data_IF_131554756906
#
_entry.id   IF_131554756906
#
_cell.length_a   1.000
_cell.length_b   1.000
_cell.length_c   1.000
_cell.angle_alpha   90.00
_cell.angle_beta   90.00
_cell.angle_gamma   90.00
#
_symmetry.space_group_name_H-M   'P 1'
#
loop_
_entity.id
_entity.type
_entity.pdbx_description
1 polymer ?
#
# COMPACT_ATOMS: atom_id res chain seq x y z
N UNK A 1 9.91 -13.58 2.58
CA UNK A 1 9.06 -13.27 3.19
C UNK A 1 8.12 -12.33 2.47
N UNK A 2 6.82 -11.48 2.76
CA UNK A 2 6.42 -9.96 2.18
C UNK A 2 7.53 -9.00 2.40
N UNK A 3 7.53 -8.31 1.37
CA UNK A 3 8.21 -7.37 1.13
C UNK A 3 9.81 -7.48 0.59
N UNK A 4 10.19 -8.69 0.60
CA UNK A 4 11.21 -9.44 0.02
C UNK A 4 11.57 -8.83 -1.42
N UNK A 5 10.58 -8.77 -1.91
CA UNK A 5 10.11 -8.55 -3.64
C UNK A 5 10.83 -7.20 -3.68
N UNK A 6 10.77 -6.33 -2.96
CA UNK A 6 10.53 -4.95 -2.90
C UNK A 6 12.49 -4.27 -2.51
N UNK A 7 12.86 -5.10 -1.51
CA UNK A 7 14.62 -4.77 -1.11
C UNK A 7 14.97 -5.27 -2.27
N UNK A 8 14.76 -6.53 -2.98
CA UNK A 8 15.66 -7.21 -4.36
C UNK A 8 15.17 -5.96 -4.84
N UNK A 9 14.37 -5.72 -5.49
CA UNK A 9 13.81 -4.47 -6.71
C UNK A 9 15.03 -3.24 -6.58
N UNK A 10 15.02 -2.87 -4.87
CA UNK A 10 16.00 -1.74 -4.74
C UNK A 10 17.17 -1.70 -5.24
N UNK A 11 17.60 -3.30 -4.04
CA UNK A 11 19.58 -4.04 -4.67
C UNK A 11 19.68 -3.95 -6.24
N UNK A 12 18.65 -4.42 -7.16
CA UNK A 12 18.35 -4.47 -8.31
C UNK A 12 18.86 -3.05 -9.15
N UNK A 13 18.20 -2.34 -8.76
CA UNK A 13 18.19 -0.70 -9.21
C UNK A 13 19.71 -0.13 -8.74
N UNK A 14 20.22 -0.66 -7.63
CA UNK A 14 21.29 0.13 -7.56
C UNK A 14 22.31 -0.39 -8.03
N UNK A 15 22.59 -1.96 -7.99
CA UNK A 15 23.36 -2.32 -9.01
C UNK A 15 23.11 -2.28 -10.23
N UNK A 16 22.68 -1.63 -10.85
CA UNK A 16 22.55 -1.55 -12.52
C UNK A 16 22.31 0.23 -12.90
N UNK A 17 23.02 0.64 -11.12
CA UNK A 17 22.87 2.11 -11.75
C UNK A 17 22.04 3.20 -12.10
N UNK A 18 20.32 2.62 -11.85
CA UNK A 18 19.36 3.28 -11.85
C UNK A 18 19.20 4.14 -11.20
N UNK A 19 17.93 5.08 -11.15
CA UNK A 19 17.44 6.55 -10.74
C UNK A 19 16.71 5.83 -9.65
N UNK A 20 16.20 6.11 -8.49
CA UNK A 20 15.37 5.38 -7.46
C UNK A 20 14.84 6.56 -6.60
N UNK A 21 13.22 6.22 -6.58
CA UNK A 21 12.68 6.98 -5.68
C UNK A 21 11.40 6.52 -4.53
N UNK A 22 11.75 7.18 -3.48
CA UNK A 22 11.21 6.18 -2.45
C UNK A 22 9.32 7.02 -2.31
N UNK A 23 8.68 6.16 -3.05
CA UNK A 23 7.35 6.71 -3.45
C UNK A 23 6.67 6.22 -1.95
N UNK A 24 6.68 5.31 -0.88
CA UNK A 24 5.91 5.18 0.23
C UNK A 24 6.13 6.10 0.89
N UNK A 25 4.82 6.56 2.06
CA UNK A 25 4.37 7.05 3.01
C UNK A 25 5.54 6.78 4.04
N UNK A 26 6.04 7.87 5.00
CA UNK A 26 7.04 7.47 6.24
C UNK A 26 5.71 6.79 7.04
N UNK A 27 6.83 5.85 7.72
CA UNK A 27 6.04 5.26 8.48
C UNK A 27 5.43 5.87 9.58
N UNK A 28 6.43 7.08 10.27
CA UNK A 28 6.10 8.20 11.42
C UNK A 28 4.56 8.77 11.06
N UNK A 29 4.41 8.98 9.61
CA UNK A 29 3.12 9.75 9.63
C UNK A 29 1.81 8.76 9.80
N UNK A 30 2.64 7.81 9.24
CA UNK A 30 1.21 6.42 9.10
C UNK A 30 1.06 6.06 10.77
N UNK A 31 1.98 6.05 11.59
CA UNK A 31 1.89 6.14 13.04
C UNK A 31 1.25 7.02 13.75
N UNK A 32 1.14 8.18 13.24
CA UNK A 32 0.65 9.71 13.62
C UNK A 32 -0.76 9.54 13.53
N UNK A 33 -1.27 9.12 12.21
CA UNK A 33 -2.94 8.98 12.03
C UNK A 33 -3.37 7.66 12.24
N UNK A 34 -2.77 6.84 13.28
CA UNK A 34 -2.98 5.93 13.55
C UNK A 34 -3.74 5.73 14.95
N UNK A 35 -3.47 6.94 15.54
CA UNK A 35 -4.08 8.30 16.57
C UNK A 35 -5.37 8.39 16.94
N UNK A 36 -5.88 8.90 15.58
CA UNK A 36 -6.98 9.11 15.10
C UNK A 36 -8.09 8.02 14.73
N UNK A 37 -7.41 6.49 14.56
CA UNK A 37 -8.65 5.24 14.58
C UNK A 37 -9.29 5.36 16.47
N UNK A 38 -10.34 4.99 16.19
CA UNK A 38 -11.15 4.89 17.48
C UNK A 38 -10.40 3.67 18.58
N UNK A 39 -10.10 3.67 19.31
CA UNK A 39 -9.55 2.92 20.35
C UNK A 39 -10.22 1.66 20.36
N UNK A 40 -11.45 1.47 20.32
CA UNK A 40 -11.94 0.15 19.97
C UNK A 40 -11.55 -0.77 18.82
N UNK A 41 -11.39 -0.13 17.59
CA UNK A 41 -11.17 -0.60 16.81
C UNK A 41 -9.64 -1.19 16.99
N UNK A 42 -8.33 -0.18 17.98
CA UNK A 42 -7.81 -0.54 17.69
C UNK A 42 -7.45 -1.59 18.51
N UNK A 43 -7.98 -1.67 20.13
CA UNK A 43 -8.49 -2.94 21.34
C UNK A 43 -8.42 -3.62 20.12
N UNK A 44 -9.80 -4.20 19.42
CA UNK A 44 -10.27 -5.16 18.92
C UNK A 44 -8.87 -5.55 17.76
N UNK A 45 -8.08 -5.38 16.48
CA UNK A 45 -7.13 -5.49 16.18
C UNK A 45 -5.93 -5.86 16.69
N UNK A 46 -6.09 -5.41 17.79
CA UNK A 46 -5.02 -6.02 18.84
C UNK A 46 -5.57 -7.24 19.53
N UNK A 47 -6.76 -7.52 19.68
CA UNK A 47 -6.94 -8.66 20.14
C UNK A 47 -7.17 -9.54 18.85
N UNK A 48 -7.38 -9.55 18.08
CA UNK A 48 -7.46 -10.11 16.98
C UNK A 48 -6.25 -10.99 16.45
N UNK A 49 -5.25 -9.89 16.59
CA UNK A 49 -4.05 -10.74 16.18
C UNK A 49 -2.98 -11.49 17.56
N UNK A 50 -3.43 -10.76 18.80
CA UNK A 50 -3.39 -12.12 20.01
C UNK A 50 -3.80 -13.39 20.29
N UNK A 51 -5.23 -13.03 19.47
CA UNK A 51 -6.21 -14.07 19.05
C UNK A 51 -5.07 -15.34 17.96
N UNK A 52 -5.05 -14.78 17.21
CA UNK A 52 -4.47 -15.24 15.91
C UNK A 52 -2.74 -15.93 16.03
N UNK A 53 -1.80 -15.27 17.03
CA UNK A 53 -0.98 -15.81 17.34
C UNK A 53 -1.06 -16.59 18.59
N UNK A 54 -2.13 -16.80 19.36
CA UNK A 54 -1.92 -17.57 20.88
C UNK A 54 -2.73 -18.96 20.96
N UNK A 55 -3.02 -18.93 19.72
CA UNK A 55 -4.68 -20.12 20.43
C UNK A 55 -5.01 -20.94 18.91
N UNK A 56 -5.10 -20.63 17.56
CA UNK A 56 -5.73 -21.52 16.58
C UNK A 56 -5.02 -21.41 15.13
N UNK A 57 -3.72 -20.50 15.10
CA UNK A 57 -3.08 -20.40 13.64
C UNK A 57 -2.92 -21.37 12.68
N UNK A 58 -3.32 -22.41 12.53
CA UNK A 58 -3.21 -23.38 10.93
C UNK A 58 -3.16 -22.11 10.00
N UNK A 59 -3.39 -20.65 9.98
CA UNK A 59 -4.29 -20.11 8.69
C UNK A 59 -3.29 -19.07 7.84
N UNK A 60 -2.10 -18.62 8.86
CA UNK A 60 -1.24 -17.46 8.36
C UNK A 60 -0.28 -18.17 8.28
N UNK A 61 0.27 -18.80 7.32
CA UNK A 61 1.75 -18.73 7.33
C UNK A 61 2.39 -17.41 6.42
N UNK A 62 2.93 -16.62 7.55
CA UNK A 62 3.67 -14.98 7.27
C UNK A 62 4.83 -15.15 6.44
N UNK A 63 5.37 -16.41 6.03
CA UNK A 63 6.58 -16.80 5.43
C UNK A 63 6.01 -16.28 3.74
N UNK A 64 4.18 -16.79 3.35
CA UNK A 64 4.32 -16.63 2.32
C UNK A 64 3.61 -15.83 2.07
N UNK A 65 3.66 -15.24 0.34
CA UNK A 65 2.82 -14.50 -0.38
C UNK A 65 1.40 -14.29 -0.36
N UNK A 66 0.34 -14.37 0.18
CA UNK A 66 -0.65 -14.92 -0.16
C UNK A 66 -0.90 -14.34 -1.69
N UNK A 67 -2.25 -15.07 -2.26
CA UNK A 67 -2.69 -14.94 -3.80
C UNK A 67 -3.32 -13.76 -3.96
N UNK A 68 -3.56 -13.12 -4.65
CA UNK A 68 -4.14 -12.12 -4.78
C UNK A 68 -5.89 -12.08 -4.02
N UNK A 69 -6.93 -13.08 -4.35
CA UNK A 69 -8.06 -13.59 -3.84
C UNK A 69 -8.15 -13.32 -2.41
N UNK A 70 -6.58 -13.99 -1.44
CA UNK A 70 -6.52 -13.81 -0.23
C UNK A 70 -6.38 -12.65 0.08
N UNK A 71 -5.71 -11.89 -0.41
CA UNK A 71 -5.47 -10.44 0.05
C UNK A 71 -6.66 -9.41 -0.07
N UNK A 72 -7.41 -9.59 -1.41
CA UNK A 72 -7.99 -9.17 -1.50
C UNK A 72 -9.64 -9.46 -0.65
N UNK A 73 -9.69 -10.11 0.07
CA UNK A 73 -10.88 -10.91 1.16
C UNK A 73 -9.74 -10.24 2.14
N UNK A 74 -8.80 -10.44 2.94
CA UNK A 74 -8.33 -9.49 3.66
C UNK A 74 -8.61 -7.85 3.76
N UNK A 75 -8.43 -7.09 2.55
CA UNK A 75 -8.58 -5.94 2.67
C UNK A 75 -9.43 -5.83 2.89
N UNK A 76 -11.09 -6.51 1.95
CA UNK A 76 -12.33 -6.08 2.33
C UNK A 76 -13.00 -6.40 4.10
N UNK A 77 -12.43 -7.93 4.19
CA UNK A 77 -12.41 -7.68 5.81
C UNK A 77 -12.06 -6.54 7.12
N UNK A 78 -10.69 -5.84 6.78
CA UNK A 78 -10.41 -4.92 7.34
C UNK A 78 -10.86 -3.86 6.87
N UNK A 79 -11.70 -3.14 6.13
CA UNK A 79 -12.27 -2.51 5.41
C UNK A 79 -13.94 -2.61 6.21
N UNK A 80 -14.49 -3.96 6.53
CA UNK A 80 -15.42 -3.87 7.15
C UNK A 80 -15.91 -4.11 8.67
N UNK A 81 -14.58 -4.40 9.32
CA UNK A 81 -14.42 -4.71 10.60
C UNK A 81 -13.77 -3.85 11.06
N UNK A 82 -12.62 -2.99 10.65
CA UNK A 82 -11.55 -1.73 11.25
C UNK A 82 -11.71 -0.28 9.71
N UNK A 83 -12.73 -0.01 9.46
CA UNK A 83 -13.07 1.23 8.70
C UNK A 83 -12.17 2.31 8.80
N UNK A 84 -12.11 2.79 10.20
CA UNK A 84 -10.65 3.71 10.23
C UNK A 84 -9.25 3.56 10.50
N UNK A 85 -8.71 1.95 10.75
CA UNK A 85 -7.44 1.17 9.95
C UNK A 85 -7.14 1.52 8.19
N UNK A 86 -8.57 0.70 7.78
CA UNK A 86 -8.66 0.85 6.38
C UNK A 86 -8.52 2.08 5.79
N UNK A 87 -8.86 2.95 6.33
CA UNK A 87 -8.78 4.76 5.73
C UNK A 87 -7.43 5.26 5.64
N UNK A 88 -6.74 4.63 7.20
CA UNK A 88 -5.77 5.06 7.07
C UNK A 88 -4.44 4.55 6.34
N UNK A 89 -4.43 2.92 6.85
CA UNK A 89 -3.46 2.19 5.65
C UNK A 89 -3.69 1.94 4.43
N UNK A 90 -4.64 2.04 3.80
CA UNK A 90 -5.26 1.72 2.32
C UNK A 90 -5.06 3.23 2.04
N UNK A 91 -6.49 3.97 2.20
CA UNK A 91 -7.61 4.82 1.40
C UNK A 91 -6.09 6.14 0.96
N UNK A 92 -6.04 6.99 2.56
CA UNK A 92 -4.77 7.86 3.10
C UNK A 92 -3.40 7.37 2.29
N UNK A 93 -2.88 6.12 2.73
CA UNK A 93 -1.80 5.93 2.04
C UNK A 93 -1.83 5.59 0.52
N UNK A 94 -2.74 4.83 -0.35
CA UNK A 94 -3.06 5.04 -1.54
C UNK A 94 -2.54 6.63 -2.59
N UNK A 95 -3.27 7.36 -1.49
CA UNK A 95 -3.50 8.46 -2.06
C UNK A 95 -1.83 9.57 -2.22
N UNK A 96 -1.46 9.21 -1.08
CA UNK A 96 0.21 9.53 -1.04
C UNK A 96 1.10 9.21 -1.94
N UNK A 97 0.86 7.69 -2.21
CA UNK A 97 1.85 7.01 -3.56
C UNK A 97 1.25 7.46 -5.02
N UNK A 98 0.36 7.74 -4.84
CA UNK A 98 0.07 8.56 -6.50
C UNK A 98 0.52 9.22 -6.47
N UNK A 99 0.47 10.18 -5.22
CA UNK A 99 0.31 11.89 -5.65
C UNK A 99 2.44 11.92 -5.44
N UNK A 100 3.05 10.63 -4.71
CA UNK A 100 4.23 10.63 -5.24
C UNK A 100 4.98 10.00 -6.30
N UNK A 101 4.06 9.41 -7.19
CA UNK A 101 3.99 8.16 -8.27
C UNK A 101 4.02 9.65 -9.23
N UNK A 102 3.01 10.64 -9.60
CA UNK A 102 2.99 11.43 -9.91
C UNK A 102 3.83 12.50 -10.15
N UNK A 103 4.66 13.05 -9.00
CA UNK A 103 5.62 14.09 -9.13
C UNK A 103 7.05 13.03 -9.53
N UNK A 104 7.39 12.02 -9.43
CA UNK A 104 8.20 11.30 -10.30
C UNK A 104 8.06 11.32 -11.85
N UNK A 105 7.11 11.23 -12.03
CA UNK A 105 6.64 11.32 -13.51
C UNK A 105 6.58 12.37 -14.33
N UNK A 106 6.39 13.72 -13.35
CA UNK A 106 6.59 15.20 -13.59
C UNK A 106 7.73 15.64 -13.57
N UNK A 107 8.66 14.59 -13.15
CA UNK A 107 10.22 15.37 -12.94
C UNK A 107 11.28 14.03 -14.01
N UNK A 108 10.63 13.08 -14.32
CA UNK A 108 11.66 12.35 -14.71
C UNK A 108 10.99 12.51 -16.21
N UNK A 109 12.13 12.24 -17.66
CA UNK A 109 11.88 11.36 -18.53
C UNK A 109 12.16 9.91 -18.47
N UNK A 110 11.07 9.23 -19.35
CA UNK A 110 11.07 8.13 -19.37
C UNK A 110 10.30 6.92 -18.51
N UNK A 111 10.27 6.06 -18.96
CA UNK A 111 9.38 4.82 -18.31
C UNK A 111 10.03 4.31 -17.15
N UNK A 112 8.70 4.99 -15.81
CA UNK A 112 8.84 4.41 -14.53
C UNK A 112 8.44 3.23 -14.31
N UNK A 113 9.49 2.59 -13.48
CA UNK A 113 8.48 1.05 -12.87
C UNK A 113 8.64 1.27 -11.30
N UNK A 114 7.56 0.97 -10.86
CA UNK A 114 6.77 1.36 -9.44
C UNK A 114 6.73 -0.36 -9.15
N UNK A 115 7.40 -0.35 -7.82
CA UNK A 115 7.31 -2.12 -6.78
C UNK A 115 6.56 -1.40 -5.48
N UNK A 116 5.15 -2.09 -5.23
CA UNK A 116 4.52 -1.80 -4.29
C UNK A 116 4.20 -2.73 -3.36
N UNK A 117 3.46 -3.12 -2.19
CA UNK A 117 3.36 -4.18 -1.53
C UNK A 117 1.76 -4.26 -2.09
N UNK A 118 1.84 -5.59 -2.34
CA UNK A 118 0.40 -6.22 -3.49
C UNK A 118 -1.00 -5.33 -3.17
N UNK A 119 -1.50 -5.32 -1.70
CA UNK A 119 -2.53 -4.87 -1.20
C UNK A 119 -2.95 -2.97 -1.70
N UNK A 120 -1.65 -2.79 -2.52
CA UNK A 120 -2.16 -1.00 -2.64
C UNK A 120 -1.71 -1.40 -4.99
N UNK A 121 -1.60 -2.47 -4.93
CA UNK A 121 -1.43 -2.31 -6.64
C UNK A 121 -2.78 -1.85 -6.86
N UNK A 122 -3.40 -2.73 -7.41
CA UNK A 122 -4.89 -2.88 -7.58
C UNK A 122 -5.10 -1.28 -7.67
N UNK A 123 -5.20 -0.92 -6.77
CA UNK A 123 -5.85 0.80 -6.40
C UNK A 123 -5.12 1.92 -6.71
N UNK A 124 -3.75 1.96 -6.30
CA UNK A 124 -3.07 2.41 -7.05
C UNK A 124 -3.20 2.52 -8.31
N UNK A 125 -3.03 1.89 -9.33
CA UNK A 125 -3.59 1.82 -10.64
C UNK A 125 -4.45 2.26 -11.24
N UNK A 126 -6.11 1.48 -10.19
CA UNK A 126 -7.05 2.41 -10.77
C UNK A 126 -7.12 4.34 -10.75
N UNK A 127 -6.41 4.67 -9.72
CA UNK A 127 -6.44 6.21 -9.11
C UNK A 127 -5.36 6.85 -10.14
N UNK A 128 -4.15 5.97 -10.64
CA UNK A 128 -3.51 6.69 -11.79
C UNK A 128 -4.19 6.71 -12.86
N UNK A 129 -4.80 5.71 -13.28
CA UNK A 129 -6.22 5.79 -14.60
C UNK A 129 -6.72 6.67 -14.31
N UNK A 130 -7.40 6.84 -13.74
CA UNK A 130 -8.28 8.18 -13.23
C UNK A 130 -7.96 10.05 -13.45
N UNK A 131 -6.78 9.61 -13.05
CA UNK A 131 -5.78 11.36 -13.04
C UNK A 131 -5.37 11.25 -14.36
N UNK A 132 -5.09 10.73 -15.10
CA UNK A 132 -4.30 10.65 -16.60
C UNK A 132 -5.77 10.96 -17.32
N UNK A 133 -7.34 9.89 -17.66
CA UNK A 133 -8.12 10.93 -18.12
C UNK A 133 -8.83 12.23 -17.60
N UNK A 134 -8.68 11.94 -16.55
CA UNK A 134 -8.65 13.80 -16.00
C UNK A 134 -8.45 14.41 -16.87
N UNK A 135 -6.72 14.70 -16.95
CA UNK A 135 -5.60 15.72 -17.82
C UNK A 135 -5.63 15.90 -19.03
N UNK A 136 -6.28 14.17 -19.49
CA UNK A 136 -6.58 14.29 -21.05
C UNK A 136 -7.75 15.25 -21.28
N UNK A 137 -8.72 14.82 -20.59
CA UNK A 137 -10.01 15.99 -21.08
C UNK A 137 -9.65 17.30 -20.52
N UNK A 138 -8.74 17.71 -19.84
CA UNK A 138 -8.67 19.33 -18.87
C UNK A 138 -7.83 19.59 -20.44
N UNK A 139 -6.73 19.08 -21.43
CA UNK A 139 -6.02 19.87 -22.58
C UNK A 139 -6.71 19.54 -23.98
N UNK A 140 -7.91 19.44 -23.50
CA UNK A 140 -8.56 19.24 -25.04
C UNK A 140 -9.76 20.41 -24.91
N UNK A 141 -9.82 21.29 -24.22
CA UNK A 141 -10.46 22.64 -24.21
C UNK A 141 -9.72 23.99 -24.24
#
# INVERSE_FOLDING_TARGET
MPGEEMEYAYHKAVSEDRQIALVDQDVRVTIQRLKDVRRKEKVKAGISILVGFLGFGEKFDVSTIPDDDMISELVEEMREQFPGLYRVLMVERNEFIVKALQRVDEQHEGDVVAFLGAAHVQKVKEMLDEVDNQSTMEKSF
#
